data_IF_797156787515
#
_entry.id   IF_797156787515
#
_cell.length_a   1.000
_cell.length_b   1.000
_cell.length_c   1.000
_cell.angle_alpha   90.00
_cell.angle_beta   90.00
_cell.angle_gamma   90.00
#
_symmetry.space_group_name_H-M   'P 1'
#
loop_
_entity.id
_entity.type
_entity.pdbx_description
1 polymer ?
#
# COMPACT_ATOMS: atom_id res chain seq x y z
N UNK A 1 -15.54 -1.81 40.83
CA UNK A 1 -14.30 -1.21 39.86
C UNK A 1 -13.15 -2.18 39.55
N UNK A 2 -13.21 -3.12 39.69
CA UNK A 2 -12.95 -3.71 38.71
C UNK A 2 -13.35 -3.95 36.71
N UNK A 3 -14.71 -4.05 36.37
CA UNK A 3 -14.91 -3.92 35.14
C UNK A 3 -14.60 -2.97 34.38
N UNK A 4 -14.81 -1.30 35.28
CA UNK A 4 -14.83 -0.23 34.63
C UNK A 4 -13.16 -0.03 34.29
N UNK A 5 -12.24 -0.78 34.39
CA UNK A 5 -10.72 -1.04 33.85
C UNK A 5 -10.74 -1.26 32.44
N UNK A 6 -12.19 -2.63 32.04
CA UNK A 6 -12.15 -2.89 30.79
C UNK A 6 -12.67 -2.05 29.78
N UNK A 7 -13.46 -1.43 30.34
CA UNK A 7 -14.45 -0.42 29.73
C UNK A 7 -13.21 0.85 29.10
N UNK A 8 -12.19 1.03 30.15
CA UNK A 8 -11.11 2.33 29.48
C UNK A 8 -9.90 1.54 28.27
N UNK A 9 -9.86 -0.05 28.47
CA UNK A 9 -8.37 -0.49 27.46
C UNK A 9 -9.20 -1.10 26.34
N UNK A 10 -10.24 -0.85 26.34
CA UNK A 10 -10.71 -1.20 24.53
C UNK A 10 -10.91 0.44 23.40
N UNK A 11 -10.85 1.30 23.89
CA UNK A 11 -10.39 2.27 22.68
C UNK A 11 -9.31 2.48 22.46
N UNK A 12 -8.24 1.62 22.84
CA UNK A 12 -6.43 1.46 22.73
C UNK A 12 -6.29 0.53 21.34
N UNK A 13 -7.64 -0.58 21.07
CA UNK A 13 -7.04 -1.66 20.39
C UNK A 13 -7.67 -0.71 18.84
N UNK A 14 -8.27 0.05 18.63
CA UNK A 14 -9.38 0.70 17.63
C UNK A 14 -8.37 1.35 16.75
N UNK A 15 -7.42 1.48 16.80
CA UNK A 15 -6.41 2.91 15.97
C UNK A 15 -5.23 2.21 15.99
N UNK A 16 -4.91 0.93 14.89
CA UNK A 16 -3.81 0.73 14.41
C UNK A 16 -4.11 0.33 13.16
N UNK A 17 -4.34 0.38 12.02
CA UNK A 17 -3.94 0.34 10.93
C UNK A 17 -3.58 1.44 10.36
N UNK A 18 -1.87 1.61 10.23
CA UNK A 18 -1.42 2.88 9.17
C UNK A 18 -1.69 2.44 7.50
N UNK A 19 -2.71 2.74 7.25
CA UNK A 19 -2.85 3.04 5.39
C UNK A 19 -1.86 2.79 4.56
N UNK A 20 -1.47 2.28 4.12
CA UNK A 20 -0.06 1.88 3.18
C UNK A 20 -0.23 3.42 2.65
N UNK A 21 1.27 3.42 2.36
CA UNK A 21 1.05 5.37 1.90
C UNK A 21 1.63 4.94 0.21
N UNK A 22 1.37 4.19 -0.08
CA UNK A 22 0.99 4.00 -1.59
C UNK A 22 0.82 2.47 -2.12
N UNK A 23 0.20 2.56 -3.35
CA UNK A 23 0.32 1.11 -3.96
C UNK A 23 0.95 1.03 -5.42
N UNK A 24 1.46 -0.45 -5.98
CA UNK A 24 1.44 -0.59 -6.54
C UNK A 24 1.05 -1.49 -7.33
N UNK A 25 0.58 -1.81 -8.82
CA UNK A 25 -0.09 -2.31 -9.67
C UNK A 25 0.84 -2.72 -10.92
N UNK A 26 1.02 -3.95 -11.23
CA UNK A 26 1.91 -4.83 -12.34
C UNK A 26 0.50 -5.57 -13.28
N UNK A 27 0.95 -5.12 -14.63
CA UNK A 27 -0.19 -5.16 -15.83
C UNK A 27 0.90 -5.70 -16.93
N UNK A 28 1.48 -6.89 -16.57
CA UNK A 28 2.05 -7.59 -17.79
C UNK A 28 1.67 -8.12 -19.24
N UNK A 29 1.58 -7.60 -20.00
CA UNK A 29 1.28 -8.17 -21.87
C UNK A 29 2.33 -8.71 -22.30
N UNK A 30 2.41 -9.94 -22.63
CA UNK A 30 3.15 -10.09 -24.08
C UNK A 30 2.48 -9.83 -25.51
N UNK A 31 3.54 -9.14 -26.25
CA UNK A 31 2.91 -9.01 -27.86
C UNK A 31 3.75 -9.93 -28.55
N UNK A 32 3.12 -10.33 -29.43
CA UNK A 32 3.54 -11.36 -30.45
C UNK A 32 4.56 -12.08 -30.38
N UNK A 33 4.47 -12.85 -28.72
CA UNK A 33 4.96 -13.85 -28.02
C UNK A 33 6.61 -13.81 -28.04
N UNK A 34 7.21 -12.01 -28.78
CA UNK A 34 8.21 -12.29 -28.37
C UNK A 34 8.79 -11.18 -27.59
N UNK A 35 7.80 -10.01 -26.96
CA UNK A 35 7.99 -9.35 -27.04
C UNK A 35 7.12 -9.18 -24.75
N UNK A 36 7.74 -8.92 -23.76
CA UNK A 36 7.15 -8.06 -22.43
C UNK A 36 6.50 -6.95 -22.13
N UNK A 37 5.32 -6.39 -22.40
CA UNK A 37 5.58 -4.96 -22.12
C UNK A 37 4.85 -5.07 -20.46
N UNK A 38 5.66 -4.18 -19.30
CA UNK A 38 5.24 -4.56 -18.30
C UNK A 38 4.63 -3.04 -17.75
N UNK A 39 2.99 -2.75 -17.91
CA UNK A 39 2.54 -1.25 -17.22
C UNK A 39 2.74 -1.32 -15.33
N UNK A 40 3.65 -0.52 -15.02
CA UNK A 40 3.82 -0.40 -13.61
C UNK A 40 2.72 1.52 -13.35
N UNK A 41 1.42 1.06 -12.40
CA UNK A 41 0.84 1.71 -11.53
C UNK A 41 1.03 1.88 -10.13
N UNK A 42 1.41 3.33 -9.77
CA UNK A 42 1.63 3.29 -8.79
C UNK A 42 0.43 4.58 -8.30
N UNK A 43 -0.15 4.55 -6.81
CA UNK A 43 -1.30 5.04 -6.43
C UNK A 43 -0.85 5.81 -4.95
N UNK A 44 -0.98 6.78 -5.12
CA UNK A 44 -0.48 7.76 -3.67
C UNK A 44 -1.59 8.16 -2.96
N UNK A 45 -1.30 7.80 -1.59
CA UNK A 45 -2.58 7.30 -0.49
C UNK A 45 -2.19 8.93 0.66
N UNK A 46 -1.56 9.15 0.54
CA UNK A 46 -0.82 10.52 0.95
C UNK A 46 -1.64 12.06 0.22
N UNK A 47 -1.56 13.08 0.86
CA UNK A 47 -2.19 14.46 0.08
C UNK A 47 -1.13 14.86 0.21
N UNK A 48 0.40 14.31 0.07
CA UNK A 48 1.33 15.07 -0.58
C UNK A 48 2.63 14.20 -1.59
N UNK A 49 3.46 14.72 -2.14
CA UNK A 49 4.10 14.23 -3.39
C UNK A 49 4.74 13.08 -2.76
N UNK A 50 5.06 12.22 -3.39
CA UNK A 50 6.09 11.10 -3.32
C UNK A 50 7.13 10.94 -4.25
N UNK A 51 8.40 10.87 -3.66
CA UNK A 51 9.14 10.71 -4.46
C UNK A 51 9.95 9.01 -4.62
N UNK A 52 9.82 8.77 -6.00
CA UNK A 52 9.64 7.09 -5.94
C UNK A 52 10.86 7.31 -7.30
N UNK A 53 11.90 5.66 -7.35
CA UNK A 53 12.43 5.43 -8.60
C UNK A 53 11.63 4.28 -8.97
N UNK A 54 11.74 4.33 -10.53
CA UNK A 54 11.28 3.20 -11.02
C UNK A 54 12.56 2.70 -11.90
N UNK A 55 12.59 0.81 -12.18
CA UNK A 55 13.52 0.51 -12.80
C UNK A 55 13.17 -1.31 -12.91
N UNK A 56 13.90 -2.14 -13.87
CA UNK A 56 13.85 -3.05 -14.02
C UNK A 56 15.27 -3.69 -13.37
N UNK A 57 15.66 -4.70 -12.49
CA UNK A 57 16.52 -5.51 -12.20
C UNK A 57 16.70 -6.53 -13.48
N UNK A 58 17.48 -6.36 -13.85
CA UNK A 58 18.42 -7.64 -14.80
C UNK A 58 19.04 -8.73 -14.53
#
# INVERSE_FOLDING_TARGET
MKFYLIFILIPFFSFAQKADPFSIELRPRVIDNAKVIVNIEITNHLNRPIDYLEGFFI
#
